data_IF_619322691535
#
_entry.id   IF_619322691535
#
_cell.length_a   1.000
_cell.length_b   1.000
_cell.length_c   1.000
_cell.angle_alpha   90.00
_cell.angle_beta   90.00
_cell.angle_gamma   90.00
#
_symmetry.space_group_name_H-M   'P 1'
#
loop_
_entity.id
_entity.type
_entity.pdbx_description
1 polymer ?
#
# COMPACT_ATOMS: atom_id res chain seq x y z
N UNK A 1 11.13 28.45 9.64
CA UNK A 1 9.68 28.52 9.03
C UNK A 1 9.29 28.13 7.74
N UNK A 2 9.01 26.88 7.23
CA UNK A 2 8.96 26.00 6.21
C UNK A 2 8.50 26.42 5.06
N UNK A 3 9.38 26.33 3.87
CA UNK A 3 8.86 27.30 2.69
C UNK A 3 7.56 27.26 2.43
N UNK A 4 7.09 26.00 2.47
CA UNK A 4 5.49 25.53 2.57
C UNK A 4 4.39 26.86 3.01
N UNK A 5 4.81 27.20 4.35
CA UNK A 5 4.34 28.29 4.62
C UNK A 5 4.12 29.49 4.60
N UNK A 6 5.49 29.97 3.74
CA UNK A 6 5.62 31.22 3.21
C UNK A 6 4.83 31.36 1.59
N UNK A 7 4.09 30.45 1.05
CA UNK A 7 3.52 29.90 -0.34
C UNK A 7 1.84 29.58 0.36
N UNK A 8 1.52 29.74 1.70
CA UNK A 8 0.23 29.46 1.91
C UNK A 8 -0.19 30.78 1.74
N UNK A 9 -1.69 30.82 0.06
CA UNK A 9 -2.88 31.82 0.31
C UNK A 9 -4.03 30.77 0.63
N UNK A 10 -4.54 31.51 1.58
CA UNK A 10 -6.06 31.44 2.03
C UNK A 10 -7.13 31.18 1.02
N UNK A 11 -7.93 30.40 1.01
CA UNK A 11 -8.97 29.83 0.54
C UNK A 11 -10.11 29.14 0.84
N UNK A 12 -11.35 30.10 0.09
CA UNK A 12 -12.49 29.23 1.18
C UNK A 12 -12.72 28.76 0.04
N UNK A 13 -12.73 28.11 -0.64
CA UNK A 13 -12.85 26.96 -1.53
C UNK A 13 -12.71 25.93 -0.71
N UNK A 14 -13.44 24.78 -1.18
CA UNK A 14 -13.43 23.95 -0.31
C UNK A 14 -11.81 22.71 -0.95
N UNK A 15 -11.23 21.99 -0.09
CA UNK A 15 -10.06 21.29 -0.64
C UNK A 15 -10.12 20.22 -1.59
N UNK A 16 -9.46 20.23 -2.83
CA UNK A 16 -9.87 19.47 -3.71
C UNK A 16 -8.71 18.58 -3.64
N UNK A 17 -8.33 17.51 -3.46
CA UNK A 17 -7.15 16.36 -3.41
C UNK A 17 -6.95 16.22 -4.43
N UNK A 18 -7.46 16.34 -5.82
CA UNK A 18 -6.90 15.56 -6.99
C UNK A 18 -5.96 17.15 -7.58
N UNK A 19 -6.06 18.33 -7.01
CA UNK A 19 -5.35 19.46 -7.37
C UNK A 19 -4.18 19.17 -6.62
N UNK A 20 -3.72 18.37 -5.64
CA UNK A 20 -2.16 17.98 -4.95
C UNK A 20 -1.46 17.55 -6.49
N UNK A 21 -0.16 18.18 -6.50
CA UNK A 21 0.68 17.41 -6.83
C UNK A 21 1.08 15.76 -6.38
N UNK A 22 1.75 14.97 -7.33
CA UNK A 22 1.44 13.94 -6.71
C UNK A 22 3.07 13.59 -6.88
N UNK A 23 3.60 14.48 -6.83
CA UNK A 23 5.26 14.64 -7.29
C UNK A 23 5.95 15.24 -5.61
N UNK A 24 5.75 13.99 -4.56
CA UNK A 24 6.98 14.10 -3.98
C UNK A 24 8.32 14.21 -3.91
N UNK A 25 8.79 15.75 -4.54
CA UNK A 25 10.37 15.72 -4.51
C UNK A 25 10.73 15.37 -3.17
N UNK A 26 11.36 14.43 -3.20
CA UNK A 26 12.65 13.64 -2.75
C UNK A 26 13.50 14.73 -2.20
N UNK A 27 13.69 15.35 -1.14
CA UNK A 27 15.26 15.82 -0.65
C UNK A 27 16.28 14.75 -0.46
N UNK A 28 17.13 14.41 -1.05
CA UNK A 28 18.24 13.87 -0.75
C UNK A 28 18.82 13.84 0.15
N UNK A 29 18.64 13.30 1.12
CA UNK A 29 19.41 12.75 2.41
C UNK A 29 20.67 11.88 1.88
N UNK A 30 21.85 12.62 1.78
CA UNK A 30 23.04 11.88 1.31
C UNK A 30 23.32 11.14 2.43
N UNK A 31 23.29 9.50 2.32
CA UNK A 31 23.79 8.11 2.85
C UNK A 31 24.67 7.60 2.16
N UNK A 32 25.81 7.67 2.58
CA UNK A 32 27.16 6.94 2.02
C UNK A 32 27.30 5.50 1.79
N UNK A 33 27.14 4.72 0.52
CA UNK A 33 27.44 2.98 -0.05
C UNK A 33 27.15 1.94 1.38
N UNK A 34 27.05 1.15 0.29
CA UNK A 34 27.44 -0.08 0.19
C UNK A 34 26.59 -1.02 -0.84
N UNK A 35 27.37 -1.67 -2.34
CA UNK A 35 26.59 -2.48 -2.76
C UNK A 35 27.13 -3.58 -2.46
N UNK A 36 26.32 -4.97 -2.64
CA UNK A 36 26.30 -5.94 -3.33
C UNK A 36 25.40 -7.25 -2.95
N UNK A 37 24.95 -7.84 -4.41
CA UNK A 37 24.66 -8.78 -4.29
C UNK A 37 23.16 -9.81 -3.54
N UNK A 38 22.61 -10.13 -4.70
CA UNK A 38 21.36 -11.13 -5.08
C UNK A 38 22.15 -12.93 -4.31
N UNK A 39 20.90 -13.39 -3.37
CA UNK A 39 21.34 -14.93 -4.27
C UNK A 39 20.02 -15.31 -4.17
N UNK A 40 19.54 -16.09 -5.72
CA UNK A 40 18.28 -16.42 -5.73
C UNK A 40 18.37 -18.01 -5.24
N UNK A 41 17.14 -18.06 -4.52
CA UNK A 41 16.56 -19.26 -3.71
C UNK A 41 15.06 -19.72 -4.07
N UNK A 42 14.82 -20.94 -4.49
CA UNK A 42 13.72 -20.96 -5.11
C UNK A 42 12.76 -20.96 -3.90
N UNK A 43 11.45 -20.70 -4.71
CA UNK A 43 10.09 -21.83 -4.04
C UNK A 43 8.81 -20.90 -3.41
N UNK A 44 8.25 -19.50 -3.94
CA UNK A 44 7.80 -19.13 -4.14
C UNK A 44 7.24 -17.79 -4.60
N UNK A 45 6.11 -18.04 -5.50
CA UNK A 45 5.47 -17.14 -6.51
C UNK A 45 4.98 -16.03 -6.02
N UNK A 46 5.74 -14.67 -5.68
CA UNK A 46 4.81 -13.50 -5.34
C UNK A 46 3.14 -13.67 -5.41
N UNK A 47 2.04 -14.05 -5.03
CA UNK A 47 0.73 -14.12 -5.35
C UNK A 47 0.31 -13.08 -4.39
N UNK A 48 1.28 -12.05 -4.24
CA UNK A 48 0.60 -10.83 -4.09
C UNK A 48 0.27 -9.93 -5.47
N UNK A 49 -0.62 -8.79 -6.06
CA UNK A 49 -0.84 -8.54 -7.09
C UNK A 49 0.14 -7.15 -7.09
N UNK A 50 1.16 -7.15 -8.17
CA UNK A 50 2.11 -6.27 -8.33
C UNK A 50 1.77 -4.90 -7.92
N UNK A 51 2.37 -3.70 -7.08
CA UNK A 51 1.74 -3.20 -6.54
C UNK A 51 1.50 -1.35 -7.22
N UNK A 52 0.63 -1.80 -7.95
CA UNK A 52 -0.09 -0.64 -8.72
C UNK A 52 -1.40 -0.28 -8.20
N UNK A 53 -1.79 0.86 -8.42
CA UNK A 53 -3.08 1.31 -7.68
C UNK A 53 -4.17 0.67 -8.36
N UNK A 54 -3.88 0.25 -9.92
CA UNK A 54 -4.57 -0.08 -11.23
C UNK A 54 -5.01 -1.74 -10.53
N UNK A 55 -3.84 -1.88 -10.21
CA UNK A 55 -4.40 -3.89 -9.69
C UNK A 55 -5.53 -3.91 -8.97
N UNK A 56 -4.74 -2.90 -7.83
CA UNK A 56 -5.91 -3.00 -6.41
C UNK A 56 -7.24 -2.98 -6.91
N UNK A 57 -7.28 -1.82 -7.83
CA UNK A 57 -8.90 -1.39 -8.40
C UNK A 57 -9.56 -2.33 -9.06
N UNK A 58 -8.68 -3.16 -10.45
CA UNK A 58 -8.96 -4.38 -10.25
C UNK A 58 -9.59 -5.53 -9.56
N UNK A 59 -8.66 -5.92 -8.55
CA UNK A 59 -9.03 -6.76 -7.82
C UNK A 59 -10.32 -6.91 -6.64
N UNK A 60 -10.27 -4.90 -6.01
CA UNK A 60 -11.35 -4.91 -5.34
C UNK A 60 -12.64 -5.00 -6.26
N UNK A 61 -12.73 -4.58 -7.43
CA UNK A 61 -14.20 -4.78 -8.00
C UNK A 61 -14.75 -6.00 -8.53
N UNK A 62 -13.79 -7.00 -8.52
CA UNK A 62 -14.12 -8.34 -8.55
C UNK A 62 -14.61 -8.94 -7.57
N UNK A 63 -14.75 -8.17 -6.33
CA UNK A 63 -15.53 -8.74 -5.35
C UNK A 63 -16.95 -8.12 -5.14
N UNK A 64 -18.23 -9.12 -5.61
CA UNK A 64 -19.49 -8.66 -5.69
C UNK A 64 -19.69 -7.22 -4.59
N UNK A 65 -19.49 -8.46 -3.26
CA UNK A 65 -20.09 -7.21 -1.99
C UNK A 65 -19.23 -6.16 -2.20
N UNK A 66 -18.40 -5.53 -2.92
CA UNK A 66 -17.65 -4.47 -2.52
C UNK A 66 -18.11 -3.16 -3.69
N UNK A 67 -19.03 -3.86 -4.48
CA UNK A 67 -19.94 -2.69 -5.54
C UNK A 67 -20.63 -1.59 -4.91
N UNK A 68 -20.92 -1.66 -3.99
CA UNK A 68 -21.68 -0.42 -3.16
C UNK A 68 -20.75 0.83 -2.59
N UNK A 69 -19.62 0.44 -2.55
CA UNK A 69 -18.38 1.06 -2.01
C UNK A 69 -18.24 2.00 -3.05
N UNK A 70 -18.39 1.49 -4.39
CA UNK A 70 -17.41 2.82 -5.61
C UNK A 70 -16.57 3.07 -5.52
N UNK A 71 -16.02 3.94 -6.55
CA UNK A 71 -14.30 3.82 -6.56
C UNK A 71 -12.97 3.79 -5.71
N UNK A 72 -12.35 3.10 -5.75
CA UNK A 72 -11.07 2.73 -5.24
C UNK A 72 -10.54 4.48 -5.25
N UNK A 73 -10.23 5.35 -4.05
CA UNK A 73 -9.62 6.38 -4.00
C UNK A 73 -7.79 6.37 -3.67
N UNK A 74 -7.48 5.75 -2.62
CA UNK A 74 -6.13 4.63 -2.70
C UNK A 74 -5.91 3.69 -1.26
N UNK A 75 -4.84 2.93 -1.74
CA UNK A 75 -4.65 1.93 -0.83
C UNK A 75 -2.90 1.86 -0.30
N UNK A 76 -2.73 1.82 0.71
CA UNK A 76 -1.71 1.69 1.50
C UNK A 76 -0.99 0.61 0.66
N UNK A 77 0.60 0.86 1.50
CA UNK A 77 1.71 -0.18 1.72
C UNK A 77 1.32 -0.93 2.13
N UNK A 78 1.57 -2.42 1.86
CA UNK A 78 1.25 -3.73 3.22
C UNK A 78 2.10 -3.33 4.34
N UNK A 79 1.64 -3.85 5.52
CA UNK A 79 2.28 -3.26 7.30
C UNK A 79 2.44 -4.86 7.23
N UNK A 80 3.41 -5.38 7.88
CA UNK A 80 4.01 -6.73 8.42
C UNK A 80 2.56 -6.63 9.67
N UNK A 81 1.92 -7.66 9.95
CA UNK A 81 1.35 -7.73 11.30
C UNK A 81 2.05 -8.83 11.86
N UNK A 82 2.49 -10.10 11.67
CA UNK A 82 3.60 -10.79 12.37
C UNK A 82 4.56 -10.77 12.13
N UNK A 83 5.42 -11.28 13.34
CA UNK A 83 7.00 -11.16 13.43
C UNK A 83 7.47 -12.28 12.24
N UNK A 84 8.75 -12.42 11.57
CA UNK A 84 9.49 -13.27 10.69
C UNK A 84 9.18 -14.77 11.37
N UNK A 85 9.33 -15.36 10.39
CA UNK A 85 9.14 -17.42 11.15
C UNK A 85 8.40 -17.67 12.13
N UNK A 86 7.18 -16.44 12.21
CA UNK A 86 6.10 -17.03 12.78
C UNK A 86 5.10 -18.23 11.83
N UNK A 87 4.01 -19.26 12.27
CA UNK A 87 3.04 -20.03 11.67
C UNK A 87 2.29 -19.46 10.43
N UNK A 88 1.94 -18.29 10.87
CA UNK A 88 1.59 -17.37 9.80
C UNK A 88 1.92 -16.28 9.50
N UNK A 89 2.61 -15.70 8.12
CA UNK A 89 2.68 -14.51 7.85
C UNK A 89 1.75 -13.90 7.21
N UNK A 90 1.33 -12.41 7.81
CA UNK A 90 0.00 -11.86 7.97
C UNK A 90 0.48 -10.32 7.50
N UNK A 91 0.77 -9.87 6.22
CA UNK A 91 0.05 -8.46 6.02
C UNK A 91 -0.91 -7.77 6.07
N UNK A 92 -1.25 -6.41 6.22
CA UNK A 92 -2.44 -5.97 6.04
C UNK A 92 -2.01 -4.33 5.06
N UNK A 93 -3.21 -4.73 3.94
CA UNK A 93 -3.50 -3.33 2.45
C UNK A 93 -4.84 -2.72 3.20
N UNK A 94 -4.53 -1.37 3.47
CA UNK A 94 -6.13 -0.68 3.66
C UNK A 94 -6.07 -0.08 2.37
N UNK A 95 -7.67 0.00 2.35
CA UNK A 95 -8.24 0.43 0.83
C UNK A 95 -9.13 1.46 1.34
N UNK A 96 -9.04 2.69 0.53
CA UNK A 96 -9.64 4.03 1.14
C UNK A 96 -10.66 3.85 0.19
N UNK A 97 -12.03 4.05 0.15
CA UNK A 97 -12.92 4.71 -0.72
C UNK A 97 -14.07 5.96 0.00
N UNK A 98 -14.56 6.57 -0.37
CA UNK A 98 -15.57 7.35 -0.13
C UNK A 98 -15.62 7.69 1.31
N UNK A 99 -16.96 6.41 1.64
CA UNK A 99 -17.58 6.05 2.69
C UNK A 99 -17.04 4.63 3.74
N UNK A 100 -15.83 4.01 2.71
CA UNK A 100 -15.48 2.94 3.37
C UNK A 100 -14.37 3.14 3.37
N UNK A 101 -13.91 1.91 4.29
CA UNK A 101 -11.98 1.21 4.21
C UNK A 101 -12.49 0.15 4.48
N UNK A 102 -11.88 -0.98 3.58
CA UNK A 102 -11.34 -2.00 3.00
C UNK A 102 -10.20 -2.83 3.57
N UNK A 103 -9.85 -3.53 4.60
CA UNK A 103 -8.67 -4.32 4.90
C UNK A 103 -8.62 -5.57 4.37
N UNK A 104 -7.43 -5.77 3.67
CA UNK A 104 -6.95 -6.84 3.17
C UNK A 104 -6.16 -7.46 3.91
N UNK A 105 -6.45 -8.85 4.03
CA UNK A 105 -5.30 -9.44 4.75
C UNK A 105 -4.82 -10.48 3.98
N UNK A 106 -3.59 -10.47 3.82
CA UNK A 106 -2.57 -11.62 2.84
C UNK A 106 -1.58 -12.35 3.94
N UNK A 107 -2.93 -13.71 3.99
CA UNK A 107 -2.17 -14.77 5.12
C UNK A 107 -1.36 -15.95 4.24
N UNK A 108 0.16 -15.96 4.55
CA UNK A 108 0.40 -17.13 3.84
C UNK A 108 0.98 -18.39 5.26
N UNK A 109 0.28 -19.38 5.09
CA UNK A 109 0.88 -20.32 6.12
C UNK A 109 1.90 -20.54 5.67
N UNK A 110 3.01 -20.67 6.63
CA UNK A 110 4.26 -21.57 6.74
C UNK A 110 4.90 -22.46 7.21
N UNK A 111 3.78 -23.37 7.72
CA UNK A 111 3.48 -24.41 8.17
C UNK A 111 2.68 -25.34 7.10
N UNK A 112 2.93 -26.38 6.14
CA UNK A 112 2.03 -26.63 5.06
C UNK A 112 1.37 -28.09 5.96
N UNK A 113 1.58 -28.78 7.41
CA UNK A 113 1.24 -30.08 7.63
C UNK A 113 0.21 -29.81 8.51
N UNK A 114 0.08 -28.43 9.09
CA UNK A 114 -1.41 -27.94 9.66
C UNK A 114 -2.19 -26.86 8.83
N UNK A 115 -3.44 -27.18 8.62
CA UNK A 115 -4.80 -26.31 8.32
C UNK A 115 -5.44 -25.77 9.19
N UNK A 116 -5.57 -24.43 8.69
CA UNK A 116 -6.77 -23.62 9.55
C UNK A 116 -8.15 -23.53 8.51
#
# INVERSE_FOLDING_TARGET
LETSLKNYEPTEAPFDINSVPKEVKSQPLAEKKVANKKPTGLGALPIGPSSGADAYEKLLSSIPEFSAFGKLFKSSAPVELTEAETEYAVNVVKHVFDGHIVFQYNCTNTIPEQLL
#
